data_IF_784892941401
#
_entry.id   IF_784892941401
#
_cell.length_a   1.000
_cell.length_b   1.000
_cell.length_c   1.000
_cell.angle_alpha   90.00
_cell.angle_beta   90.00
_cell.angle_gamma   90.00
#
_symmetry.space_group_name_H-M   'P 1'
#
loop_
_entity.id
_entity.type
_entity.pdbx_description
1 polymer ?
#
# COMPACT_ATOMS: atom_id res chain seq x y z
N UNK A 1 19.65 -13.16 12.32
CA UNK A 1 19.55 -11.45 12.30
C UNK A 1 18.46 -11.07 11.37
N UNK A 2 18.49 -9.80 11.37
CA UNK A 2 17.42 -8.76 10.63
C UNK A 2 18.28 -7.99 9.07
N UNK A 3 17.62 -7.98 7.90
CA UNK A 3 17.71 -7.21 6.86
C UNK A 3 17.45 -5.98 7.56
N UNK A 4 18.13 -4.94 7.63
CA UNK A 4 17.42 -3.40 7.49
C UNK A 4 16.97 -2.73 5.90
N UNK A 5 15.68 -2.78 6.06
CA UNK A 5 15.39 -2.20 4.75
C UNK A 5 15.36 -0.56 4.84
N UNK A 6 16.24 -0.15 3.33
CA UNK A 6 15.98 1.35 3.30
C UNK A 6 15.41 1.40 2.14
N UNK A 7 14.41 2.01 2.53
CA UNK A 7 13.12 2.48 1.18
C UNK A 7 13.54 3.09 0.00
N UNK A 8 13.30 3.28 -1.18
CA UNK A 8 14.46 3.63 -2.28
C UNK A 8 15.44 3.47 -2.81
N UNK A 9 15.85 2.33 -1.81
CA UNK A 9 17.87 1.62 -1.97
C UNK A 9 17.75 0.56 -1.91
N UNK A 10 16.81 -0.53 -2.70
CA UNK A 10 16.77 -1.61 -3.28
C UNK A 10 17.63 -2.50 -4.17
N UNK A 11 18.72 -2.84 -3.93
CA UNK A 11 19.95 -3.83 -5.06
C UNK A 11 19.23 -5.09 -5.34
N UNK A 12 19.94 -5.16 -6.45
CA UNK A 12 19.26 -6.54 -7.11
C UNK A 12 19.79 -7.43 -6.63
N UNK A 13 21.10 -7.56 -5.54
CA UNK A 13 21.66 -8.43 -4.49
C UNK A 13 20.59 -8.64 -3.38
N UNK A 14 19.80 -7.46 -2.69
CA UNK A 14 18.83 -7.07 -1.90
C UNK A 14 17.50 -8.32 -2.67
N UNK A 15 17.19 -7.87 -3.38
CA UNK A 15 15.91 -8.32 -4.10
C UNK A 15 15.85 -10.07 -4.66
N UNK A 16 16.90 -10.41 -4.50
CA UNK A 16 17.54 -11.70 -4.69
C UNK A 16 17.44 -12.60 -2.91
N UNK A 17 18.13 -11.71 -2.21
CA UNK A 17 17.95 -12.52 -0.78
C UNK A 17 16.50 -12.33 -0.69
N UNK A 18 15.29 -11.35 -1.10
CA UNK A 18 14.03 -11.04 -0.59
C UNK A 18 13.28 -12.21 -2.29
N UNK A 19 13.99 -13.11 -2.82
CA UNK A 19 13.45 -14.07 -3.52
C UNK A 19 13.34 -15.09 -2.76
N UNK A 20 14.97 -16.00 -2.29
CA UNK A 20 14.97 -17.18 -1.72
C UNK A 20 14.54 -17.60 -0.45
N UNK A 21 13.93 -16.61 0.63
CA UNK A 21 12.95 -17.32 1.69
C UNK A 21 13.68 -16.84 2.84
N UNK A 22 15.40 -17.14 2.69
CA UNK A 22 16.18 -17.64 4.33
C UNK A 22 15.70 -16.29 5.40
N UNK A 23 15.69 -15.40 5.35
CA UNK A 23 15.93 -14.08 6.08
C UNK A 23 14.76 -12.88 6.65
N UNK A 24 14.57 -12.39 7.61
CA UNK A 24 14.00 -11.76 8.06
C UNK A 24 14.03 -9.98 7.82
N UNK A 25 13.70 -9.20 7.05
CA UNK A 25 13.20 -7.93 6.86
C UNK A 25 12.46 -7.01 8.16
N UNK A 26 13.43 -6.08 8.50
CA UNK A 26 12.91 -4.87 9.37
C UNK A 26 13.36 -3.45 8.78
N UNK A 27 12.08 -2.62 8.55
CA UNK A 27 12.25 -1.43 8.12
C UNK A 27 12.58 -0.36 9.10
N UNK A 28 13.90 0.29 8.40
CA UNK A 28 14.50 1.03 8.78
C UNK A 28 13.86 2.25 9.62
N UNK A 29 14.26 2.74 10.85
CA UNK A 29 13.54 3.36 11.93
C UNK A 29 13.24 4.89 11.34
N UNK A 30 14.30 5.63 10.21
CA UNK A 30 14.19 7.02 9.70
C UNK A 30 12.86 6.68 8.73
N UNK A 31 12.49 5.97 8.26
CA UNK A 31 11.21 5.90 7.41
C UNK A 31 10.22 6.10 8.03
N UNK A 32 10.06 6.11 9.51
CA UNK A 32 8.86 6.17 10.16
C UNK A 32 8.00 7.39 10.04
N UNK A 33 9.36 8.30 10.41
CA UNK A 33 8.66 10.29 10.66
C UNK A 33 8.01 10.45 8.97
N UNK A 34 8.79 10.02 8.12
CA UNK A 34 8.00 10.07 6.90
C UNK A 34 6.84 9.62 6.36
N UNK A 35 6.28 8.59 6.91
CA UNK A 35 5.06 7.53 6.96
C UNK A 35 4.34 7.81 7.33
N UNK A 36 4.09 8.57 8.70
CA UNK A 36 3.83 8.95 9.84
C UNK A 36 2.81 10.23 9.21
N UNK A 37 4.03 11.14 9.11
CA UNK A 37 3.24 12.90 7.77
C UNK A 37 2.64 12.38 7.03
N UNK A 38 2.94 11.30 5.96
CA UNK A 38 2.20 10.76 5.05
C UNK A 38 0.82 10.47 5.62
N UNK A 39 0.46 9.68 6.53
CA UNK A 39 -0.74 9.17 6.90
C UNK A 39 -1.67 10.57 7.43
N UNK A 40 -0.63 11.49 8.34
CA UNK A 40 -1.33 12.39 8.76
C UNK A 40 -2.00 13.29 7.67
N UNK A 41 -1.49 13.60 6.52
CA UNK A 41 -1.95 14.31 5.31
C UNK A 41 -3.04 13.33 5.19
N UNK A 42 -2.95 12.07 4.66
CA UNK A 42 -4.27 11.11 4.19
C UNK A 42 -5.44 11.11 4.74
N UNK A 43 -5.45 11.21 5.89
CA UNK A 43 -5.90 11.28 7.35
C UNK A 43 -7.46 12.47 7.44
N UNK A 44 -5.99 13.80 7.14
CA UNK A 44 -6.46 15.32 7.06
C UNK A 44 -7.79 14.86 5.88
N UNK A 45 -7.19 15.05 4.94
CA UNK A 45 -7.68 14.50 3.49
C UNK A 45 -9.04 13.53 3.23
N UNK A 46 -8.89 12.76 4.29
CA UNK A 46 -10.69 11.51 4.42
C UNK A 46 -11.36 12.62 5.23
N UNK A 47 -11.02 13.11 6.09
CA UNK A 47 -12.25 13.81 6.70
C UNK A 47 -12.64 15.42 6.08
N UNK A 48 -11.82 15.80 5.77
CA UNK A 48 -11.83 17.09 4.66
C UNK A 48 -13.03 17.27 3.82
N UNK A 49 -13.21 18.37 3.33
CA UNK A 49 -14.23 18.89 2.16
C UNK A 49 -13.62 19.25 0.58
N UNK A 50 -12.41 18.74 0.60
CA UNK A 50 -11.86 19.36 -0.78
C UNK A 50 -11.89 17.65 -1.55
N UNK A 51 -12.09 17.48 -2.80
CA UNK A 51 -12.11 16.59 -3.44
C UNK A 51 -10.43 15.68 -3.34
N UNK A 52 -10.30 14.38 -2.99
CA UNK A 52 -9.19 13.84 -3.37
C UNK A 52 -9.16 12.59 -4.04
N UNK A 53 -8.61 12.14 -4.86
CA UNK A 53 -9.04 11.07 -5.54
C UNK A 53 -8.74 10.07 -4.78
N UNK A 54 -9.45 8.66 -4.86
CA UNK A 54 -9.14 7.36 -3.66
C UNK A 54 -8.76 7.44 -2.32
N UNK A 55 -8.95 8.74 -2.14
CA UNK A 55 -9.41 9.22 -0.13
C UNK A 55 -10.61 9.41 -0.14
N UNK A 56 -11.21 10.16 -0.57
CA UNK A 56 -12.90 10.38 0.10
C UNK A 56 -13.28 11.62 -1.53
N UNK A 57 -13.03 10.20 -2.36
CA UNK A 57 -14.10 10.05 -3.74
C UNK A 57 -13.54 8.56 -3.90
N UNK A 58 -14.73 8.42 -5.08
CA UNK A 58 -14.49 6.70 -5.66
C UNK A 58 -13.40 6.89 -6.41
N UNK A 59 -13.28 5.74 -7.41
CA UNK A 59 -12.25 4.99 -8.24
C UNK A 59 -12.49 4.83 -9.75
N UNK A 60 -11.95 5.05 -10.69
CA UNK A 60 -11.86 5.26 -12.00
C UNK A 60 -12.81 6.02 -12.69
N UNK A 61 -13.95 5.91 -13.02
CA UNK A 61 -15.01 6.37 -13.56
C UNK A 61 -15.90 7.40 -12.68
N UNK A 62 -15.79 6.98 -11.23
CA UNK A 62 -16.56 7.62 -10.22
C UNK A 62 -15.36 8.45 -9.47
N UNK A 63 -14.28 8.38 -9.94
CA UNK A 63 -13.34 9.89 -9.46
C UNK A 63 -13.58 11.31 -9.29
N UNK A 64 -14.67 11.63 -9.90
CA UNK A 64 -15.52 12.70 -9.48
C UNK A 64 -16.48 12.65 -8.09
N UNK A 65 -16.49 11.57 -8.32
CA UNK A 65 -18.13 11.21 -6.74
C UNK A 65 -17.65 11.08 -5.57
N UNK A 66 -17.96 12.24 -4.43
CA UNK A 66 -17.93 11.91 -3.28
C UNK A 66 -18.49 11.02 -2.61
N UNK A 67 -17.69 10.57 -1.67
CA UNK A 67 -17.75 9.49 -0.87
C UNK A 67 -17.71 10.36 0.92
N UNK A 68 -19.05 9.60 1.84
CA UNK A 68 -19.24 10.56 2.90
C UNK A 68 -18.06 9.71 3.63
N UNK A 69 -17.94 10.91 5.06
CA UNK A 69 -16.40 10.36 5.68
C UNK A 69 -17.07 8.56 6.31
N UNK A 70 -18.29 8.58 6.40
CA UNK A 70 -18.40 7.59 7.46
C UNK A 70 -18.45 5.89 6.29
N UNK A 71 -18.74 6.39 5.40
CA UNK A 71 -18.70 5.27 3.98
C UNK A 71 -16.77 5.08 4.14
N UNK A 72 -16.11 5.77 4.08
CA UNK A 72 -14.44 5.90 3.63
C UNK A 72 -14.35 4.40 3.57
N UNK A 73 -14.26 4.09 4.94
CA UNK A 73 -13.65 2.45 5.42
C UNK A 73 -14.53 1.14 4.49
N UNK A 74 -15.50 1.42 4.64
CA UNK A 74 -16.29 0.32 3.58
C UNK A 74 -16.13 0.38 2.19
N UNK A 75 -15.66 1.64 1.32
CA UNK A 75 -14.98 2.29 0.58
C UNK A 75 -13.89 1.35 -0.13
N UNK A 76 -13.00 1.49 1.02
CA UNK A 76 -11.19 0.99 0.65
C UNK A 76 -11.55 -0.98 0.78
N UNK A 77 -12.53 -1.34 1.69
CA UNK A 77 -12.41 -2.71 1.75
C UNK A 77 -13.08 -3.11 0.70
N UNK A 78 -13.77 -2.09 -0.14
CA UNK A 78 -14.88 -2.29 -1.28
C UNK A 78 -13.64 -2.17 -2.42
N UNK A 79 -12.45 -1.63 -2.77
CA UNK A 79 -11.72 -1.46 -3.65
C UNK A 79 -11.24 -3.03 -3.44
N UNK A 80 -10.64 -3.22 -2.70
CA UNK A 80 -9.64 -4.17 -2.53
C UNK A 80 -10.51 -5.96 -2.89
N UNK A 81 -11.80 -5.59 -2.82
CA UNK A 81 -12.49 -6.97 -3.11
C UNK A 81 -12.87 -6.89 -4.59
N UNK A 82 -13.37 -5.90 -5.02
CA UNK A 82 -13.50 -5.65 -6.71
C UNK A 82 -12.41 -5.85 -7.84
N UNK A 83 -10.98 -5.34 -7.07
CA UNK A 83 -10.44 -5.35 -8.02
C UNK A 83 -9.02 -6.70 -7.91
N UNK A 84 -9.48 -7.40 -7.25
CA UNK A 84 -9.13 -8.65 -6.47
C UNK A 84 -9.76 -9.77 -7.52
N UNK A 85 -9.34 -9.53 -8.87
CA UNK A 85 -9.94 -10.54 -9.72
C UNK A 85 -8.95 -10.74 -10.89
N UNK A 86 -7.79 -11.31 -10.10
CA UNK A 86 -6.59 -11.54 -10.98
C UNK A 86 -7.14 -13.63 -11.07
N UNK A 87 -7.25 -13.70 -12.42
CA UNK A 87 -7.44 -15.27 -12.66
C UNK A 87 -5.98 -16.59 -12.98
N UNK A 88 -6.16 -17.67 -13.36
CA UNK A 88 -4.81 -18.54 -13.45
C UNK A 88 -4.01 -18.90 -12.38
N UNK A 89 -3.11 -19.39 -12.18
CA UNK A 89 -2.28 -20.08 -11.57
C UNK A 89 -1.73 -19.30 -10.47
N UNK A 90 -1.60 -19.55 -8.95
CA UNK A 90 -1.19 -18.69 -8.08
C UNK A 90 0.31 -18.82 -8.44
N UNK A 91 0.90 -17.31 -8.17
CA UNK A 91 2.36 -17.10 -8.32
C UNK A 91 2.94 -17.81 -7.16
N UNK A 92 4.22 -18.42 -7.31
CA UNK A 92 5.56 -18.67 -6.03
C UNK A 92 5.48 -17.97 -5.17
N UNK A 93 5.54 -18.99 -4.22
CA UNK A 93 6.06 -17.96 -2.97
C UNK A 93 7.03 -17.26 -2.94
N UNK A 94 8.16 -17.78 -3.64
CA UNK A 94 9.12 -16.44 -3.74
C UNK A 94 9.18 -15.41 -4.99
N UNK A 95 7.86 -15.74 -5.38
CA UNK A 95 7.54 -14.26 -6.46
C UNK A 95 6.47 -13.44 -5.65
N UNK A 96 5.71 -14.11 -5.32
CA UNK A 96 4.58 -13.58 -4.49
C UNK A 96 5.17 -12.68 -3.14
N UNK A 97 6.82 -13.23 -2.32
CA UNK A 97 7.34 -12.81 -1.45
C UNK A 97 8.27 -11.24 -2.20
N UNK A 98 8.41 -10.75 -3.69
CA UNK A 98 9.14 -10.28 -3.83
C UNK A 98 8.27 -9.08 -4.35
N UNK A 99 6.79 -9.19 -4.75
CA UNK A 99 5.71 -7.98 -4.48
C UNK A 99 5.54 -7.39 -3.72
#
# INVERSE_FOLDING_TARGET
>A
MSILLLPGEATLSLLERIYRGDEYFQLDRTARPGMDRAANIVAAAGSGETPVYGVNTGFGKLASVRIDKDDINQLQLNLILSHSAGTGEPLSPAVTRLV
#
